data_IF_966165366556
#
_entry.id   IF_966165366556
#
_cell.length_a   1.000
_cell.length_b   1.000
_cell.length_c   1.000
_cell.angle_alpha   90.00
_cell.angle_beta   90.00
_cell.angle_gamma   90.00
#
_symmetry.space_group_name_H-M   'P 1'
#
loop_
_entity.id
_entity.type
_entity.pdbx_description
1 polymer ?
#
# COMPACT_ATOMS: atom_id res chain seq x y z
N UNK A 1 8.48 -12.89 -36.89
CA UNK A 1 7.38 -12.48 -35.73
C UNK A 1 7.72 -11.01 -35.29
N UNK A 2 6.34 -10.45 -35.01
CA UNK A 2 6.08 -9.18 -34.44
C UNK A 2 6.51 -9.15 -33.25
N UNK A 3 6.81 -7.88 -32.20
CA UNK A 3 6.64 -7.59 -31.39
C UNK A 3 5.55 -8.07 -30.14
N UNK A 4 4.19 -7.73 -30.85
CA UNK A 4 3.39 -8.24 -29.92
C UNK A 4 3.12 -9.92 -30.25
N UNK A 5 3.68 -9.86 -31.65
CA UNK A 5 3.58 -11.95 -31.27
C UNK A 5 4.69 -12.37 -30.44
N UNK A 6 5.45 -12.45 -30.66
CA UNK A 6 7.02 -12.50 -29.09
C UNK A 6 5.86 -12.08 -27.86
N UNK A 7 5.57 -11.05 -27.29
CA UNK A 7 4.65 -11.02 -26.00
C UNK A 7 3.59 -11.82 -26.15
N UNK A 8 2.89 -12.37 -26.83
CA UNK A 8 1.75 -13.36 -26.72
C UNK A 8 2.32 -14.46 -26.69
N UNK A 9 3.04 -15.07 -27.48
CA UNK A 9 3.83 -16.35 -26.68
C UNK A 9 4.39 -16.28 -25.54
N UNK A 10 5.52 -15.39 -24.87
CA UNK A 10 6.23 -15.61 -23.64
C UNK A 10 5.37 -14.80 -22.36
N UNK A 11 4.65 -14.03 -22.53
CA UNK A 11 3.47 -13.88 -21.51
C UNK A 11 3.76 -15.00 -21.09
N UNK A 12 3.20 -15.37 -19.17
CA UNK A 12 2.99 -16.13 -18.39
C UNK A 12 1.14 -16.03 -18.80
N UNK A 13 0.29 -17.55 -18.81
CA UNK A 13 -1.26 -16.95 -19.15
C UNK A 13 -1.73 -17.09 -17.95
N UNK A 14 -2.97 -16.20 -18.04
CA UNK A 14 -3.78 -16.20 -16.55
C UNK A 14 -4.13 -17.88 -16.32
N UNK A 15 -3.83 -18.80 -17.35
CA UNK A 15 -4.59 -20.07 -16.47
C UNK A 15 -3.24 -20.59 -15.78
N UNK A 16 -1.96 -20.62 -15.88
CA UNK A 16 -1.13 -20.94 -15.77
C UNK A 16 -0.56 -20.14 -13.72
N UNK A 17 -1.37 -18.79 -14.10
CA UNK A 17 -1.08 -18.10 -13.02
C UNK A 17 -1.92 -19.00 -11.72
N UNK A 18 -3.45 -18.70 -12.11
CA UNK A 18 -3.93 -19.48 -11.39
C UNK A 18 -4.25 -20.60 -10.65
N UNK A 19 -3.47 -21.99 -11.62
CA UNK A 19 -3.37 -23.00 -11.63
C UNK A 19 -2.34 -22.97 -10.23
N UNK A 20 -1.54 -21.90 -9.93
CA UNK A 20 -0.26 -22.18 -8.82
C UNK A 20 -1.25 -21.21 -7.36
N UNK A 21 -1.92 -20.70 -7.82
CA UNK A 21 -2.75 -19.78 -6.80
C UNK A 21 -3.37 -20.84 -5.87
N UNK A 22 -3.37 -20.15 -4.37
CA UNK A 22 -4.10 -20.56 -3.65
C UNK A 22 -5.23 -19.09 -3.01
N UNK A 23 -5.78 -18.79 -2.14
CA UNK A 23 -7.09 -17.68 -1.60
C UNK A 23 -5.60 -16.77 -1.23
N UNK A 24 -5.23 -17.20 0.07
CA UNK A 24 -3.98 -16.52 0.28
C UNK A 24 -2.81 -15.84 -0.66
N UNK A 25 -2.83 -16.46 -2.29
CA UNK A 25 -2.03 -15.65 -3.57
C UNK A 25 -2.77 -14.80 -3.46
N UNK A 26 -3.94 -14.68 -3.93
CA UNK A 26 -5.03 -13.72 -4.53
C UNK A 26 -5.25 -12.77 -3.04
N UNK A 27 -5.33 -12.60 -1.84
CA UNK A 27 -5.04 -11.67 -0.74
C UNK A 27 -3.49 -10.88 -1.44
N UNK A 28 -2.64 -11.59 -1.01
CA UNK A 28 -1.29 -11.06 -1.25
C UNK A 28 -1.15 -10.41 -2.76
N UNK A 29 -2.10 -10.38 -3.60
CA UNK A 29 -2.19 -10.03 -5.01
C UNK A 29 -2.74 -8.67 -5.32
N UNK A 30 -3.99 -8.96 -3.89
CA UNK A 30 -4.72 -7.50 -3.81
C UNK A 30 -4.28 -6.61 -3.01
N UNK A 31 -3.32 -6.93 -2.23
CA UNK A 31 -2.43 -5.83 -1.10
C UNK A 31 -1.62 -5.54 -1.68
N UNK A 32 -0.88 -6.41 -3.25
CA UNK A 32 0.61 -5.57 -3.63
C UNK A 32 -0.20 -4.63 -4.47
N UNK A 33 -1.16 -4.72 -5.09
CA UNK A 33 -2.28 -4.17 -6.01
C UNK A 33 -2.19 -2.39 -5.62
N UNK A 34 -2.70 -2.56 -4.61
CA UNK A 34 -3.31 -1.42 -3.51
C UNK A 34 -2.03 -0.70 -2.90
N UNK A 35 -1.08 -1.25 -2.89
CA UNK A 35 0.25 -0.83 -2.75
C UNK A 35 0.65 0.32 -3.77
N UNK A 36 0.61 -0.52 -4.90
CA UNK A 36 0.93 0.84 -5.94
C UNK A 36 0.14 1.62 -6.15
N UNK A 37 -1.26 1.61 -6.08
CA UNK A 37 -2.72 2.47 -6.43
C UNK A 37 -2.20 3.46 -5.55
N UNK A 38 -2.58 3.15 -4.18
CA UNK A 38 -2.15 4.42 -3.19
C UNK A 38 -1.06 4.63 -2.96
N UNK A 39 -0.02 4.51 -3.27
CA UNK A 39 1.33 4.90 -3.73
C UNK A 39 1.25 5.85 -4.87
N UNK A 40 0.81 5.66 -5.76
CA UNK A 40 0.44 7.22 -6.87
C UNK A 40 -0.67 8.43 -6.28
N UNK A 41 -1.61 7.48 -5.78
CA UNK A 41 -2.34 8.67 -4.68
C UNK A 41 -1.34 9.65 -4.08
N UNK A 42 -0.88 9.37 -3.37
CA UNK A 42 0.45 9.47 -2.40
C UNK A 42 1.28 10.43 -3.17
N UNK A 43 1.60 10.38 -4.38
CA UNK A 43 2.53 10.69 -5.34
C UNK A 43 2.01 12.07 -5.61
N UNK A 44 0.49 11.94 -6.31
CA UNK A 44 0.07 13.11 -6.30
C UNK A 44 -0.21 14.06 -5.67
N UNK A 45 -0.41 13.60 -4.33
CA UNK A 45 -0.82 14.83 -2.97
C UNK A 45 0.23 15.38 -2.72
N UNK A 46 1.60 14.87 -3.31
CA UNK A 46 2.74 15.31 -2.83
C UNK A 46 2.98 16.77 -4.05
N UNK A 47 3.11 16.21 -5.29
CA UNK A 47 2.78 16.76 -6.50
C UNK A 47 2.15 18.32 -6.41
N UNK A 48 0.94 18.04 -5.51
CA UNK A 48 0.05 19.02 -5.37
C UNK A 48 0.44 20.05 -4.20
N UNK A 49 1.44 19.33 -3.05
CA UNK A 49 1.99 20.60 -2.37
C UNK A 49 3.04 21.01 -2.80
N UNK A 50 3.78 20.85 -3.22
CA UNK A 50 4.92 21.37 -3.98
C UNK A 50 4.69 22.32 -4.82
N UNK A 51 3.37 22.54 -5.76
CA UNK A 51 3.46 23.38 -6.75
C UNK A 51 2.13 25.08 -6.33
N UNK A 52 1.59 24.83 -5.07
CA UNK A 52 1.04 25.55 -4.35
C UNK A 52 1.34 26.25 -2.55
N UNK A 53 1.56 27.34 -2.18
CA UNK A 53 1.39 27.31 -0.56
C UNK A 53 1.06 26.48 -0.07
N UNK A 54 1.62 25.33 1.27
CA UNK A 54 0.84 25.05 1.55
C UNK A 54 -0.38 25.08 2.37
N UNK A 55 -1.17 24.38 1.86
CA UNK A 55 -2.86 24.58 1.79
C UNK A 55 -3.16 23.21 3.24
N UNK A 56 -4.05 23.76 4.12
CA UNK A 56 -4.45 22.57 5.44
C UNK A 56 -5.33 21.84 4.37
N UNK A 57 -5.86 21.89 3.45
CA UNK A 57 -6.93 21.16 2.77
C UNK A 57 -5.51 19.72 1.98
N UNK A 58 -4.66 20.38 1.14
CA UNK A 58 -3.41 19.26 0.85
C UNK A 58 -2.56 18.43 1.87
N UNK A 59 -2.74 18.70 3.01
CA UNK A 59 -2.11 18.60 4.29
C UNK A 59 -2.71 16.71 4.62
N UNK A 60 -4.25 17.26 4.19
CA UNK A 60 -5.78 16.36 5.47
C UNK A 60 -5.60 15.14 3.98
N UNK A 61 -5.41 15.62 2.48
CA UNK A 61 -5.63 14.70 1.45
C UNK A 61 -4.12 13.49 1.45
N UNK A 62 -3.02 14.01 1.51
CA UNK A 62 -1.46 13.35 2.22
C UNK A 62 -2.14 12.26 2.81
N UNK A 63 -2.47 12.94 4.25
CA UNK A 63 -2.76 12.21 5.03
C UNK A 63 -3.99 11.20 5.11
N UNK A 64 -4.95 11.35 4.43
CA UNK A 64 -5.51 10.33 3.78
C UNK A 64 -5.23 8.87 3.13
N UNK A 65 -3.94 9.54 2.04
CA UNK A 65 -3.60 8.80 0.98
C UNK A 65 -2.14 7.90 2.34
N UNK A 66 -1.83 8.22 2.75
CA UNK A 66 -0.92 7.67 3.74
C UNK A 66 -1.55 6.33 4.69
N UNK A 67 -2.77 7.02 4.89
CA UNK A 67 -3.23 5.95 5.55
C UNK A 67 -3.58 4.76 5.13
N UNK A 68 -4.57 4.81 3.95
CA UNK A 68 -4.70 4.18 2.76
C UNK A 68 -3.59 2.84 2.43
N UNK A 69 -2.22 3.65 1.90
CA UNK A 69 -1.13 3.05 2.36
C UNK A 69 -0.95 1.96 3.03
N UNK A 70 -0.64 2.68 4.19
CA UNK A 70 -0.69 1.72 5.75
C UNK A 70 -1.63 0.45 5.49
N UNK A 71 -2.81 0.76 5.17
CA UNK A 71 -3.87 -0.17 5.28
C UNK A 71 -3.26 -1.73 4.61
N UNK A 72 -2.79 -1.00 3.22
CA UNK A 72 -2.27 -2.44 2.35
C UNK A 72 -1.04 -2.87 2.83
N UNK A 73 -0.17 -2.15 3.63
CA UNK A 73 0.94 -2.56 3.78
C UNK A 73 1.34 -3.25 4.95
N UNK A 74 0.28 -2.87 6.15
CA UNK A 74 -0.18 -3.79 7.39
C UNK A 74 -0.90 -5.26 7.06
N UNK A 75 -2.22 -5.03 5.63
CA UNK A 75 -2.60 -6.31 5.34
C UNK A 75 -2.12 -7.08 4.98
N UNK A 76 -0.82 -6.62 4.05
CA UNK A 76 0.32 -7.52 3.61
C UNK A 76 1.12 -8.19 3.71
N UNK A 77 1.74 -7.55 6.01
CA UNK A 77 2.04 -8.01 6.71
C UNK A 77 1.74 -9.10 7.08
N UNK A 78 0.45 -9.05 7.68
CA UNK A 78 -0.48 -9.93 8.12
C UNK A 78 -0.67 -11.14 7.40
N UNK A 79 -0.81 -11.06 6.06
CA UNK A 79 -0.86 -12.22 5.13
C UNK A 79 0.58 -13.06 5.35
N UNK A 80 1.52 -12.51 5.42
CA UNK A 80 3.05 -12.98 5.75
C UNK A 80 3.28 -13.39 7.16
N UNK A 81 2.43 -13.26 8.20
CA UNK A 81 2.31 -13.33 9.38
C UNK A 81 3.86 -12.44 9.76
N UNK A 82 3.93 -11.60 9.81
CA UNK A 82 5.17 -10.90 9.75
C UNK A 82 4.34 -8.94 10.74
N UNK A 83 3.63 -9.12 10.64
CA UNK A 83 2.72 -7.67 11.70
C UNK A 83 3.61 -7.40 12.85
N UNK A 84 3.99 -8.16 13.60
CA UNK A 84 4.67 -7.87 14.61
C UNK A 84 5.61 -7.13 14.88
N UNK A 85 6.76 -7.64 13.70
CA UNK A 85 8.02 -7.15 13.25
C UNK A 85 7.85 -5.68 12.58
N UNK A 86 6.56 -5.65 11.80
CA UNK A 86 7.06 -4.57 10.63
C UNK A 86 6.56 -3.00 12.03
N UNK A 87 5.36 -3.60 12.66
CA UNK A 87 4.58 -2.40 14.01
C UNK A 87 6.03 -2.30 15.02
N UNK A 88 6.88 -3.01 15.21
CA UNK A 88 8.08 -3.01 15.87
C UNK A 88 8.84 -1.70 16.41
N UNK A 89 8.92 -0.78 17.45
CA UNK A 89 9.57 0.58 17.14
C UNK A 89 11.11 0.23 18.04
N UNK A 90 11.66 0.89 18.10
CA UNK A 90 11.67 1.81 16.93
C UNK A 90 11.73 1.50 15.53
N UNK A 91 11.32 2.58 14.67
CA UNK A 91 11.19 2.71 13.06
C UNK A 91 12.56 2.73 12.86
N UNK A 92 13.36 2.27 11.67
CA UNK A 92 14.45 2.57 11.12
C UNK A 92 14.87 4.28 10.69
N UNK A 93 15.30 4.78 10.36
CA UNK A 93 15.96 5.66 9.24
C UNK A 93 14.93 5.75 8.48
N UNK A 94 14.44 6.84 7.78
CA UNK A 94 13.61 6.80 7.10
C UNK A 94 14.77 6.67 5.25
N UNK A 95 14.66 5.94 4.77
CA UNK A 95 15.07 6.51 2.64
C UNK A 95 15.06 7.36 2.82
N UNK A 96 16.21 7.66 1.78
CA UNK A 96 16.32 9.29 0.97
C UNK A 96 14.93 8.98 -0.49
N UNK A 97 14.67 7.53 -0.49
CA UNK A 97 13.81 7.43 -1.36
C UNK A 97 12.77 6.42 -1.14
N UNK A 98 12.04 6.62 -1.21
CA UNK A 98 10.51 6.43 -0.75
C UNK A 98 10.22 5.51 -2.00
N UNK A 99 10.32 5.77 -3.10
CA UNK A 99 10.14 5.16 -4.36
C UNK A 99 11.00 3.76 -4.54
N UNK A 100 12.46 3.78 -3.78
CA UNK A 100 12.64 2.54 -3.82
C UNK A 100 12.76 1.51 -2.55
N UNK A 101 12.05 1.96 -1.75
CA UNK A 101 11.66 1.21 -0.66
C UNK A 101 10.19 0.27 -1.18
N UNK A 102 9.09 1.56 -2.07
CA UNK A 102 7.82 0.58 -2.96
C UNK A 102 8.36 -0.71 -3.12
N UNK A 103 9.49 -0.12 -4.30
CA UNK A 103 9.96 -1.12 -5.18
C UNK A 103 10.84 -2.54 -4.72
N UNK A 104 11.76 -2.51 -3.79
CA UNK A 104 11.90 -2.99 -3.22
C UNK A 104 10.71 -4.68 -2.37
N UNK A 105 9.92 -4.00 -1.30
CA UNK A 105 8.87 -4.65 -1.24
C UNK A 105 8.09 -5.46 -2.51
N UNK A 106 7.73 -4.91 -3.12
CA UNK A 106 6.83 -5.27 -4.92
C UNK A 106 7.37 -6.07 -5.14
N UNK A 107 8.69 -5.62 -5.50
CA UNK A 107 9.36 -6.67 -6.33
C UNK A 107 9.59 -8.24 -5.72
N UNK A 108 10.41 -8.09 -4.50
CA UNK A 108 9.71 -9.56 -3.51
C UNK A 108 8.94 -10.37 -3.67
N UNK A 109 7.42 -9.57 -3.08
CA UNK A 109 5.81 -10.01 -3.28
C UNK A 109 5.80 -10.32 -4.83
N UNK A 110 5.91 -9.84 -5.49
CA UNK A 110 5.59 -10.09 -6.79
C UNK A 110 6.69 -11.97 -7.54
N UNK A 111 7.83 -11.74 -7.16
CA UNK A 111 8.49 -12.82 -7.92
C UNK A 111 8.01 -14.33 -6.90
N UNK A 112 7.71 -13.54 -5.41
CA UNK A 112 7.19 -14.85 -4.65
C UNK A 112 5.77 -15.14 -5.65
N UNK A 113 5.14 -14.37 -5.77
CA UNK A 113 3.84 -14.84 -6.36
C UNK A 113 3.55 -15.21 -7.59
N UNK A 114 4.28 -14.49 -8.68
CA UNK A 114 4.49 -15.14 -10.30
C UNK A 114 5.31 -15.88 -10.64
N UNK A 115 6.31 -16.07 -10.30
CA UNK A 115 7.56 -16.72 -10.19
C UNK A 115 7.80 -17.85 -9.76
N UNK A 116 7.13 -18.42 -8.47
CA UNK A 116 7.31 -19.05 -7.40
C UNK A 116 8.63 -19.13 -6.59
N UNK A 117 9.38 -17.79 -6.70
CA UNK A 117 10.58 -17.46 -6.26
C UNK A 117 10.55 -17.88 -4.85
N UNK A 118 11.14 -18.25 -3.80
CA UNK A 118 11.66 -18.47 -2.19
C UNK A 118 11.55 -16.98 -1.89
N UNK A 119 10.82 -17.07 -0.49
CA UNK A 119 10.87 -15.23 0.01
C UNK A 119 11.62 -15.35 1.41
N UNK A 120 12.11 -14.78 2.02
CA UNK A 120 12.78 -14.63 2.65
C UNK A 120 11.73 -13.97 3.80
N UNK A 121 10.46 -13.79 4.80
CA UNK A 121 10.00 -13.29 5.48
C UNK A 121 10.94 -12.19 6.43
N UNK A 122 12.05 -12.47 6.92
CA UNK A 122 12.72 -11.67 7.67
C UNK A 122 13.23 -10.29 6.70
N UNK A 123 13.02 -10.81 5.37
CA UNK A 123 13.92 -9.40 4.89
C UNK A 123 12.82 -9.00 4.10
N UNK A 124 11.91 -9.21 3.83
CA UNK A 124 10.60 -8.56 3.60
C UNK A 124 10.14 -7.57 4.96
N UNK A 125 9.80 -8.23 6.19
CA UNK A 125 9.63 -7.57 7.44
C UNK A 125 10.54 -6.14 7.20
N UNK A 126 11.71 -6.31 7.23
CA UNK A 126 12.78 -5.28 7.37
C UNK A 126 12.64 -4.18 5.80
N UNK A 127 12.33 -4.95 4.59
CA UNK A 127 11.94 -3.92 3.39
C UNK A 127 10.69 -2.83 3.86
N UNK A 128 9.55 -3.76 4.29
CA UNK A 128 8.21 -3.49 4.86
C UNK A 128 8.72 -1.99 5.82
N UNK A 129 9.24 -2.22 6.88
CA UNK A 129 9.69 -1.57 7.96
C UNK A 129 10.33 -0.20 7.41
N UNK A 130 11.08 0.05 6.40
CA UNK A 130 11.65 0.62 5.78
C UNK A 130 10.79 1.70 4.82
N UNK A 131 9.96 1.14 4.23
CA UNK A 131 8.87 1.79 3.48
C UNK A 131 7.83 2.63 4.73
N UNK A 132 7.40 1.68 5.90
CA UNK A 132 6.80 2.39 6.68
C UNK A 132 7.19 4.03 7.35
N UNK A 133 8.78 3.50 7.50
CA UNK A 133 9.47 5.03 8.06
C UNK A 133 9.72 5.86 7.19
N UNK A 134 9.32 5.45 5.95
CA UNK A 134 8.75 6.81 4.94
C UNK A 134 7.76 7.76 4.90
N UNK A 135 6.58 6.78 4.81
CA UNK A 135 5.24 7.07 5.51
C UNK A 135 5.17 7.88 6.87
N UNK A 136 6.09 7.30 7.96
CA UNK A 136 6.46 8.09 8.87
C UNK A 136 6.98 9.70 8.71
N UNK A 137 8.04 9.71 8.11
CA UNK A 137 8.92 10.49 7.45
C UNK A 137 7.66 11.94 6.59
N UNK A 138 7.11 11.34 5.94
CA UNK A 138 5.96 12.29 5.38
C UNK A 138 5.08 12.50 5.83
N UNK A 139 4.22 12.13 6.77
CA UNK A 139 3.19 11.97 8.27
C UNK A 139 3.89 13.26 8.59
N UNK A 140 5.12 13.20 9.26
CA UNK A 140 5.76 14.82 10.07
C UNK A 140 5.92 15.92 9.37
N UNK A 141 6.21 15.53 7.92
CA UNK A 141 5.79 16.86 7.16
C UNK A 141 4.84 17.29 7.38
N UNK A 142 3.69 16.63 7.56
CA UNK A 142 2.35 17.46 7.82
C UNK A 142 2.19 18.26 8.73
N UNK A 143 2.76 17.69 9.61
CA UNK A 143 2.78 18.15 11.28
C UNK A 143 1.98 16.89 11.85
N UNK A 144 2.06 15.44 11.60
CA UNK A 144 1.07 14.49 12.20
C UNK A 144 1.97 13.46 12.54
N UNK A 145 2.28 12.29 13.38
CA UNK A 145 2.74 11.35 13.64
C UNK A 145 2.24 10.01 12.72
N UNK A 146 2.81 9.04 12.60
CA UNK A 146 2.39 7.85 11.89
C UNK A 146 1.23 7.46 12.84
N UNK A 147 0.49 7.76 14.25
CA UNK A 147 0.16 7.22 14.82
C UNK A 147 -1.50 7.97 14.71
N UNK A 148 -1.21 9.12 14.59
CA UNK A 148 -2.42 10.18 13.98
C UNK A 148 -3.09 9.82 12.90
N UNK A 149 -1.31 9.01 11.51
CA UNK A 149 -2.31 8.64 9.87
C UNK A 149 -3.25 7.60 10.34
N UNK A 150 -2.33 6.69 11.31
CA UNK A 150 -3.50 4.96 11.40
C UNK A 150 -4.62 5.67 12.53
N UNK A 151 -5.23 6.39 13.09
CA UNK A 151 -6.20 7.01 13.22
C UNK A 151 -7.32 7.32 12.80
N UNK A 152 -6.90 8.28 11.97
CA UNK A 152 -7.70 8.93 11.07
C UNK A 152 -8.32 7.85 9.95
N UNK A 153 -7.35 7.11 9.69
CA UNK A 153 -8.28 5.88 8.31
C UNK A 153 -9.10 4.90 9.23
N UNK A 154 -8.52 4.44 10.42
CA UNK A 154 -9.17 3.64 11.33
C UNK A 154 -10.79 4.49 11.30
N UNK A 155 -11.06 5.58 11.52
CA UNK A 155 -11.99 6.57 11.91
C UNK A 155 -12.64 6.66 10.30
N UNK A 156 -12.27 6.75 9.04
CA UNK A 156 -12.34 6.47 7.50
C UNK A 156 -13.19 5.15 7.61
N UNK A 157 -12.40 4.18 7.79
CA UNK A 157 -13.17 2.97 7.38
C UNK A 157 -14.00 2.23 8.21
N UNK A 158 -14.01 3.16 9.67
CA UNK A 158 -15.18 1.90 10.50
C UNK A 158 -16.50 2.81 10.48
N UNK A 159 -15.83 4.47 11.24
CA UNK A 159 -16.91 5.59 11.24
C UNK A 159 -17.79 5.40 9.48
N UNK A 160 -16.92 5.45 8.95
CA UNK A 160 -17.82 5.76 7.39
C UNK A 160 -17.69 4.29 6.77
N UNK A 161 -17.09 4.24 5.77
CA UNK A 161 -17.27 3.18 4.48
C UNK A 161 -17.64 1.56 5.31
N UNK A 162 -16.93 1.29 6.46
CA UNK A 162 -17.64 0.01 6.82
C UNK A 162 -17.63 -0.42 8.37
N UNK A 163 -19.31 0.67 8.45
CA UNK A 163 -19.86 0.70 9.67
C UNK A 163 -20.18 -0.51 10.64
N UNK A 164 -20.19 -1.65 9.79
CA UNK A 164 -20.11 -2.90 10.90
C UNK A 164 -18.92 -4.08 10.69
N UNK A 165 -18.08 -3.01 10.60
CA UNK A 165 -16.44 -3.56 11.07
C UNK A 165 -16.53 -5.04 9.97
N UNK A 166 -16.77 -4.77 8.75
CA UNK A 166 -16.92 -5.96 7.89
C UNK A 166 -16.37 -5.62 6.44
N UNK A 167 -15.50 -6.03 5.43
CA UNK A 167 -15.53 -5.79 3.97
C UNK A 167 -17.06 -6.00 3.14
N UNK A 168 -17.46 -5.02 2.53
CA UNK A 168 -18.57 -5.20 1.37
C UNK A 168 -18.15 -4.97 0.38
N UNK A 169 -18.32 -5.61 -1.10
CA UNK A 169 -18.01 -4.96 -2.33
C UNK A 169 -18.78 -3.84 -2.59
N UNK A 170 -20.39 -3.49 -1.93
CA UNK A 170 -21.46 -2.92 -2.05
C UNK A 170 -20.78 -1.31 -1.61
N UNK A 171 -20.34 -1.32 -0.47
CA UNK A 171 -19.71 -0.35 0.60
C UNK A 171 -18.42 -0.11 -0.41
N UNK A 172 -17.46 -1.00 -0.47
CA UNK A 172 -16.45 -0.30 -1.18
C UNK A 172 -16.52 0.11 -2.36
N UNK A 173 -17.51 0.31 -3.41
CA UNK A 173 -17.91 0.64 -4.64
C UNK A 173 -18.55 2.27 -4.20
N UNK A 174 -19.47 2.69 -2.76
CA UNK A 174 -20.05 3.61 -2.66
C UNK A 174 -19.51 4.10 -1.75
N UNK A 175 -18.31 5.23 -2.40
CA UNK A 175 -17.53 5.95 -1.68
C UNK A 175 -18.05 7.74 -1.59
N UNK A 176 -18.81 7.21 -0.55
CA UNK A 176 -19.50 8.69 0.55
C UNK A 176 -18.73 9.23 1.06
N UNK A 177 -17.67 8.65 1.86
CA UNK A 177 -16.64 8.68 2.58
C UNK A 177 -15.59 10.22 2.01
N UNK A 178 -15.66 9.82 0.29
CA UNK A 178 -14.75 10.91 -0.28
C UNK A 178 -15.29 12.20 -0.78
N UNK A 179 -16.84 12.03 -0.44
CA UNK A 179 -17.75 13.35 -1.13
C UNK A 179 -18.24 14.04 0.09
N UNK A 180 -17.74 14.01 1.70
CA UNK A 180 -18.44 14.39 2.70
C UNK A 180 -17.21 15.78 2.91
N UNK A 181 -15.96 15.95 2.06
CA UNK A 181 -15.35 17.56 2.43
C UNK A 181 -15.06 17.98 1.26
N UNK A 182 -16.25 18.53 0.64
CA UNK A 182 -16.32 19.62 -0.45
C UNK A 182 -17.16 20.71 0.18
#
# INVERSE_FOLDING_TARGET
MDYAEMVGRLKKSGEDIIAGWTPLHASRAHMLTGIYDEYMEVTEALILLEGVAVDLGNTVELAKELGDLMFYLIGLAQDYHIEAQVLAYPLPEPSRDALQSMIATTTMVKRHLYYNKPLDTLELAVSIRKFIANVASLAAGTGRTLEDILDLNQEKLLGGRYKEGKFSDEQANDREDETLDT
#
